data_IF_018540018257
#
_entry.id   IF_018540018257
#
_cell.length_a   1.000
_cell.length_b   1.000
_cell.length_c   1.000
_cell.angle_alpha   90.00
_cell.angle_beta   90.00
_cell.angle_gamma   90.00
#
_symmetry.space_group_name_H-M   'P 1'
#
loop_
_entity.id
_entity.type
_entity.pdbx_description
1 polymer ?
#
# COMPACT_ATOMS: atom_id res chain seq x y z
N UNK A 1 17.10 25.59 0.25
CA UNK A 1 17.05 24.23 -0.32
C UNK A 1 15.99 23.35 0.46
N UNK A 2 14.68 23.23 -0.04
CA UNK A 2 13.16 22.18 0.63
C UNK A 2 14.09 20.91 1.11
N UNK A 3 14.08 20.76 2.02
CA UNK A 3 14.46 19.66 3.06
C UNK A 3 14.14 18.16 2.80
N UNK A 4 14.67 17.17 1.65
CA UNK A 4 14.25 15.77 1.37
C UNK A 4 13.47 15.30 2.72
N UNK A 5 12.30 14.72 1.95
CA UNK A 5 11.68 13.80 2.79
C UNK A 5 12.22 12.18 3.02
N UNK A 6 12.93 11.54 3.99
CA UNK A 6 13.54 10.75 4.14
C UNK A 6 12.59 9.37 4.22
N UNK A 7 11.69 9.44 4.37
CA UNK A 7 10.35 8.53 3.80
C UNK A 7 10.04 8.20 2.59
N UNK A 8 10.66 9.16 1.32
CA UNK A 8 10.59 9.11 0.03
C UNK A 8 11.79 8.95 -0.74
N UNK A 9 12.63 9.67 0.17
CA UNK A 9 14.06 9.83 -0.17
C UNK A 9 15.14 8.88 0.56
N UNK A 10 15.97 7.99 -0.53
CA UNK A 10 16.75 6.80 0.22
C UNK A 10 18.60 7.34 0.96
N UNK A 11 17.84 8.03 2.12
CA UNK A 11 19.03 8.65 2.72
C UNK A 11 19.06 8.14 4.27
N UNK A 12 20.17 8.24 4.98
CA UNK A 12 20.23 8.80 6.23
C UNK A 12 21.72 8.65 6.09
N UNK A 13 22.21 9.01 7.72
CA UNK A 13 23.67 9.59 8.19
C UNK A 13 24.71 8.87 7.65
N UNK A 14 24.47 7.40 7.77
CA UNK A 14 25.70 6.41 7.44
C UNK A 14 25.67 5.75 5.54
N UNK A 15 24.47 6.52 4.72
CA UNK A 15 24.29 6.13 3.14
C UNK A 15 23.30 6.69 2.93
N UNK A 16 23.53 6.89 1.53
CA UNK A 16 22.39 7.40 0.70
C UNK A 16 22.38 6.77 -0.95
N UNK A 17 21.25 6.94 -1.74
CA UNK A 17 21.24 6.23 -2.88
C UNK A 17 22.14 7.59 -4.01
N UNK A 18 22.85 6.57 -4.89
CA UNK A 18 24.06 7.79 -5.42
C UNK A 18 23.59 8.75 -6.35
N UNK A 19 21.90 9.37 -6.58
CA UNK A 19 21.54 9.77 -7.00
C UNK A 19 21.57 11.28 -6.19
N UNK A 20 21.06 10.71 -5.19
CA UNK A 20 21.09 12.20 -3.96
C UNK A 20 23.05 12.58 -3.85
N UNK A 21 23.88 12.64 -4.23
CA UNK A 21 24.96 12.99 -4.15
C UNK A 21 25.09 14.44 -4.15
N UNK A 22 25.35 15.52 -3.47
CA UNK A 22 25.82 16.68 -3.41
C UNK A 22 24.06 17.06 -2.96
N UNK A 23 23.02 16.44 -2.98
CA UNK A 23 21.71 16.71 -2.09
C UNK A 23 21.62 16.79 -0.83
N UNK A 24 22.24 15.83 -0.26
CA UNK A 24 22.06 15.58 1.42
C UNK A 24 23.64 15.17 1.87
N UNK A 25 23.52 14.80 2.75
CA UNK A 25 24.57 14.07 3.76
C UNK A 25 24.74 13.03 4.13
N UNK A 26 25.86 12.25 3.87
CA UNK A 26 25.88 10.95 3.84
C UNK A 26 27.50 10.46 3.83
N UNK A 27 27.79 9.15 4.95
CA UNK A 27 28.82 8.98 4.56
C UNK A 27 29.78 7.80 3.48
N UNK A 28 28.67 7.27 2.67
CA UNK A 28 29.09 7.05 2.02
C UNK A 28 27.44 7.07 0.68
N UNK A 29 27.50 6.86 -0.89
CA UNK A 29 26.71 6.90 -1.55
C UNK A 29 26.68 5.20 -2.29
N UNK A 30 25.55 4.83 -2.44
CA UNK A 30 25.40 3.31 -3.43
C UNK A 30 24.61 3.24 -4.33
N UNK A 31 25.04 2.72 -5.43
CA UNK A 31 24.18 2.46 -6.50
C UNK A 31 23.24 1.00 -5.73
N UNK A 32 21.62 1.21 -5.87
CA UNK A 32 20.82 0.63 -5.18
C UNK A 32 20.72 -0.89 -6.35
N UNK A 33 20.49 -2.29 -5.85
CA UNK A 33 20.23 -3.28 -6.71
C UNK A 33 18.63 -3.30 -6.69
N UNK A 34 17.73 -3.35 -7.92
CA UNK A 34 16.84 -4.27 -7.65
C UNK A 34 16.19 -5.77 -7.47
N UNK A 35 15.38 -5.57 -6.33
CA UNK A 35 14.33 -6.77 -6.25
C UNK A 35 13.57 -6.92 -6.27
N UNK A 36 12.65 -8.03 -5.75
CA UNK A 36 11.18 -8.40 -6.17
C UNK A 36 10.63 -8.94 -5.06
N UNK A 37 9.51 -8.98 -4.05
CA UNK A 37 9.08 -9.29 -3.15
C UNK A 37 8.72 -10.35 -3.66
N UNK A 38 9.10 -11.35 -2.91
CA UNK A 38 8.33 -13.25 -3.09
C UNK A 38 7.40 -13.46 -2.18
N UNK A 39 7.32 -13.10 -0.99
CA UNK A 39 6.47 -13.35 0.15
C UNK A 39 4.99 -12.87 -0.35
N UNK A 40 4.04 -13.50 0.17
CA UNK A 40 2.55 -12.70 0.07
C UNK A 40 2.62 -11.19 0.33
N UNK A 41 3.01 -10.83 1.25
CA UNK A 41 3.01 -9.31 1.65
C UNK A 41 4.48 -9.72 3.11
N UNK A 42 5.34 -8.62 3.23
CA UNK A 42 5.95 -8.19 4.08
C UNK A 42 6.12 -7.15 4.80
N UNK A 43 6.37 -6.79 6.08
CA UNK A 43 6.82 -5.36 6.53
C UNK A 43 7.79 -5.05 6.23
N UNK A 44 7.64 -3.45 5.96
CA UNK A 44 8.95 -2.49 5.93
C UNK A 44 8.04 -1.79 7.14
N UNK A 45 9.59 -1.46 7.78
CA UNK A 45 9.76 -0.97 8.91
C UNK A 45 10.74 0.28 8.69
N UNK A 46 10.37 0.92 10.00
CA UNK A 46 11.83 1.98 10.06
C UNK A 46 12.49 1.64 10.81
N UNK A 47 13.04 0.34 11.31
CA UNK A 47 14.55 -0.12 11.44
C UNK A 47 14.39 -1.27 11.66
N UNK A 48 16.04 -1.77 11.63
CA UNK A 48 16.28 -3.49 11.36
C UNK A 48 15.89 -4.11 12.60
N UNK A 49 14.46 -3.97 12.95
CA UNK A 49 14.58 -5.06 13.92
C UNK A 49 13.20 -5.21 13.62
N UNK A 50 12.49 -6.63 14.58
CA UNK A 50 10.81 -6.98 14.46
C UNK A 50 10.34 -6.55 15.34
N UNK A 51 10.59 -5.88 16.34
CA UNK A 51 9.93 -4.22 17.36
C UNK A 51 9.72 -3.30 17.22
N UNK A 52 10.61 -2.83 15.67
CA UNK A 52 10.48 -1.58 14.88
C UNK A 52 8.89 -1.65 14.67
N UNK A 53 8.66 -0.30 14.91
CA UNK A 53 7.27 0.50 13.83
C UNK A 53 7.18 -0.11 12.87
N UNK A 54 5.74 -0.54 12.41
CA UNK A 54 5.46 -1.04 10.73
C UNK A 54 5.23 0.54 10.60
N UNK A 55 5.43 0.65 9.33
CA UNK A 55 5.49 1.88 8.39
C UNK A 55 4.71 1.53 7.00
N UNK A 56 5.13 0.64 6.81
CA UNK A 56 3.93 -0.02 5.37
C UNK A 56 4.49 -1.66 5.18
N UNK A 57 3.92 -2.17 4.58
CA UNK A 57 3.81 -3.49 3.74
C UNK A 57 4.54 -3.08 2.15
N UNK A 58 4.97 -4.26 1.76
CA UNK A 58 5.29 -4.53 0.55
C UNK A 58 4.83 -6.00 0.10
N UNK A 59 3.96 -6.11 -0.79
CA UNK A 59 3.08 -7.03 -1.90
C UNK A 59 4.12 -7.77 -2.55
N UNK A 60 3.72 -9.10 -3.10
CA UNK A 60 3.96 -9.68 -3.75
C UNK A 60 4.22 -9.55 -5.27
N UNK A 61 5.75 -9.64 -5.64
CA UNK A 61 5.74 -8.57 -6.83
C UNK A 61 5.94 -7.52 -6.97
N UNK A 62 5.96 -6.48 -5.88
CA UNK A 62 6.22 -5.40 -5.92
C UNK A 62 7.83 -5.41 -6.24
N UNK A 63 8.29 -4.30 -6.91
CA UNK A 63 10.12 -4.17 -7.12
C UNK A 63 10.43 -2.94 -5.75
N UNK A 64 11.66 -3.47 -5.57
CA UNK A 64 12.49 -2.83 -4.83
C UNK A 64 13.57 -2.24 -4.99
N UNK A 65 14.37 -1.65 -4.90
CA UNK A 65 15.55 -0.81 -4.90
C UNK A 65 16.60 -1.31 -3.52
N UNK A 66 17.01 -1.71 -3.00
CA UNK A 66 18.18 -2.11 -2.14
C UNK A 66 19.32 -1.64 -2.26
N UNK A 67 19.60 -0.53 -1.40
CA UNK A 67 21.02 0.11 -0.54
C UNK A 67 21.66 -0.37 -0.07
N UNK A 68 21.37 -1.37 0.74
CA UNK A 68 22.13 -2.23 2.04
C UNK A 68 21.51 -3.44 2.17
N UNK A 69 22.19 -4.53 2.68
CA UNK A 69 21.47 -5.77 3.27
C UNK A 69 22.85 -6.18 4.51
N UNK A 70 22.15 -6.19 5.51
CA UNK A 70 22.95 -6.44 6.95
C UNK A 70 23.20 -7.95 7.05
N UNK A 71 24.38 -8.40 8.10
CA UNK A 71 24.25 -9.52 8.25
C UNK A 71 23.37 -10.18 9.23
N UNK A 72 22.53 -9.97 9.68
CA UNK A 72 21.01 -9.98 10.11
C UNK A 72 20.04 -10.46 9.33
N UNK A 73 20.18 -10.34 8.17
CA UNK A 73 19.00 -10.59 7.60
C UNK A 73 18.53 -9.31 6.61
N UNK A 74 18.66 -8.35 7.18
CA UNK A 74 17.84 -6.99 7.08
C UNK A 74 18.05 -6.19 5.86
N UNK A 75 16.81 -5.88 4.90
CA UNK A 75 17.46 -5.11 3.79
C UNK A 75 16.68 -3.40 3.78
N UNK A 76 17.95 -2.66 3.53
CA UNK A 76 16.93 -1.54 3.21
C UNK A 76 17.23 -0.62 2.02
N UNK A 77 15.79 -0.41 1.17
CA UNK A 77 15.83 0.11 0.11
C UNK A 77 14.41 0.49 0.17
N UNK A 78 13.86 1.04 -1.12
CA UNK A 78 12.95 1.82 -1.26
C UNK A 78 11.76 0.77 -2.35
N UNK A 79 10.65 1.49 -1.71
CA UNK A 79 9.59 0.27 -2.72
C UNK A 79 9.70 1.42 -4.32
N UNK A 80 9.31 0.65 -5.20
CA UNK A 80 9.22 1.44 -6.99
C UNK A 80 7.80 1.93 -7.16
N UNK A 81 7.09 1.21 -6.17
CA UNK A 81 5.51 1.49 -6.53
C UNK A 81 5.05 2.80 -6.00
N UNK A 82 5.34 3.42 -4.81
CA UNK A 82 5.18 4.53 -4.24
C UNK A 82 6.23 5.65 -3.68
N UNK A 83 7.81 4.68 -3.69
CA UNK A 83 8.74 5.16 -3.17
C UNK A 83 9.17 5.13 -1.93
N UNK A 84 8.36 4.59 -1.28
CA UNK A 84 8.55 4.51 0.41
C UNK A 84 9.87 3.78 0.66
N UNK A 85 10.10 4.41 1.80
CA UNK A 85 11.65 3.95 2.16
C UNK A 85 11.93 3.37 3.42
N UNK A 86 12.34 2.34 3.73
CA UNK A 86 12.17 1.34 4.77
C UNK A 86 13.56 0.11 4.94
N UNK A 87 13.21 -0.60 6.04
CA UNK A 87 13.71 -2.11 6.51
C UNK A 87 12.89 -3.31 6.37
N UNK A 88 13.02 -3.98 5.01
CA UNK A 88 12.56 -5.00 5.22
C UNK A 88 13.30 -6.45 5.41
N UNK A 89 12.70 -7.87 5.42
CA UNK A 89 13.29 -8.54 5.80
C UNK A 89 13.94 -9.15 4.82
N UNK A 90 15.27 -9.55 4.17
CA UNK A 90 15.89 -10.17 3.28
C UNK A 90 15.60 -11.19 2.54
N UNK A 91 15.14 -11.97 3.37
CA UNK A 91 14.51 -13.02 2.63
C UNK A 91 13.04 -13.28 2.12
N UNK A 92 12.36 -12.30 2.23
CA UNK A 92 11.17 -11.77 1.57
C UNK A 92 11.48 -11.66 0.19
N UNK A 93 12.92 -11.00 0.48
CA UNK A 93 13.35 -10.67 -1.50
C UNK A 93 14.33 -11.60 -2.29
N UNK A 94 13.61 -11.23 -3.51
CA UNK A 94 14.42 -12.56 -4.25
C UNK A 94 15.03 -11.30 -5.63
N UNK A 95 15.49 -12.08 -6.25
CA UNK A 95 15.86 -11.41 -7.75
C UNK A 95 14.81 -11.04 -8.46
N UNK A 96 14.91 -9.71 -9.50
CA UNK A 96 13.79 -9.42 -10.02
C UNK A 96 13.78 -10.21 -11.33
N UNK A 97 12.40 -10.88 -11.29
CA UNK A 97 11.76 -11.37 -12.23
C UNK A 97 11.18 -10.96 -13.85
N UNK A 98 10.41 -11.49 -14.31
CA UNK A 98 9.79 -10.90 -15.55
C UNK A 98 8.78 -9.69 -15.20
N UNK A 99 8.56 -8.91 -16.14
CA UNK A 99 7.34 -7.85 -15.25
C UNK A 99 6.09 -8.86 -15.43
N UNK A 100 5.47 -8.33 -14.42
CA UNK A 100 4.00 -8.90 -13.61
C UNK A 100 3.17 -8.85 -15.04
N UNK A 101 2.10 -9.81 -15.19
CA UNK A 101 1.36 -9.16 -16.51
C UNK A 101 -0.21 -9.05 -16.03
N UNK A 102 -0.39 -9.65 -14.46
CA UNK A 102 -1.70 -9.68 -13.82
C UNK A 102 -1.16 -9.19 -12.18
N UNK A 103 -2.74 -8.47 -11.64
CA UNK A 103 -2.85 -8.25 -10.42
C UNK A 103 -3.56 -9.42 -9.93
N UNK A 104 -3.44 -9.70 -8.55
CA UNK A 104 -4.84 -9.71 -7.52
C UNK A 104 -5.79 -8.44 -7.66
N UNK A 105 -7.05 -8.78 -8.62
CA UNK A 105 -8.27 -7.56 -7.95
C UNK A 105 -9.23 -7.71 -7.34
N UNK A 106 -9.41 -9.61 -6.44
CA UNK A 106 -10.26 -9.87 -5.83
C UNK A 106 -9.70 -9.14 -4.04
N UNK A 107 -10.50 -8.89 -3.03
CA UNK A 107 -9.86 -8.65 -1.73
C UNK A 107 -8.32 -9.67 -1.18
N UNK A 108 -8.96 -10.70 -1.36
CA UNK A 108 -7.99 -11.91 -1.15
C UNK A 108 -8.10 -12.72 -2.26
N UNK A 109 -7.25 -12.88 -3.01
CA UNK A 109 -6.83 -14.99 -3.50
C UNK A 109 -6.23 -15.79 -2.69
N UNK A 110 -6.63 -16.71 -2.92
CA UNK A 110 -5.05 -18.20 -2.66
C UNK A 110 -4.79 -18.71 -3.89
N UNK A 111 -3.20 -18.73 -3.87
CA UNK A 111 -2.97 -19.77 -4.70
C UNK A 111 -2.69 -20.93 -4.25
N UNK A 112 -3.18 -22.40 -5.40
CA UNK A 112 -3.51 -23.33 -5.49
C UNK A 112 -1.55 -24.05 -5.78
N UNK A 113 -1.03 -25.42 -5.64
CA UNK A 113 0.16 -26.43 -6.00
C UNK A 113 -0.85 -27.29 -7.57
N UNK A 114 -2.31 -27.13 -7.97
CA UNK A 114 -2.78 -27.96 -8.74
C UNK A 114 -4.23 -26.88 -9.41
N UNK A 115 -4.64 -27.38 -10.27
CA UNK A 115 -5.77 -26.23 -11.09
C UNK A 115 -7.62 -27.42 -9.86
N UNK A 116 -7.44 -27.52 -8.81
CA UNK A 116 -8.50 -27.76 -7.86
C UNK A 116 -8.22 -27.00 -6.59
N UNK A 117 -9.08 -26.08 -6.49
CA UNK A 117 -9.67 -25.76 -4.63
C UNK A 117 -9.69 -26.50 -3.89
N UNK A 118 -9.89 -27.54 -3.89
CA UNK A 118 -9.73 -28.60 -3.09
C UNK A 118 -8.66 -28.98 -1.94
N UNK A 119 -7.59 -28.48 -3.16
CA UNK A 119 -6.05 -28.45 -2.53
C UNK A 119 -5.80 -27.30 -1.69
N UNK A 120 -4.74 -28.03 -0.81
CA UNK A 120 -4.26 -27.01 0.51
C UNK A 120 -3.97 -26.25 -0.03
N UNK A 121 -4.04 -24.66 0.27
CA UNK A 121 -3.17 -23.29 -0.59
C UNK A 121 -2.07 -23.21 -0.12
N UNK A 122 -0.79 -22.93 -0.98
CA UNK A 122 0.24 -22.28 -0.80
C UNK A 122 0.54 -21.19 -0.12
N UNK A 123 -0.71 -20.40 -0.70
CA UNK A 123 -0.28 -19.07 0.07
C UNK A 123 -2.02 -18.52 -0.44
N UNK A 124 -2.14 -17.37 0.66
CA UNK A 124 -2.96 -16.07 0.70
C UNK A 124 -2.48 -14.90 0.08
N UNK A 125 -2.55 -14.37 -1.18
CA UNK A 125 -2.44 -13.34 -1.53
C UNK A 125 -3.31 -11.54 -1.36
N UNK A 126 -3.08 -10.88 -1.18
CA UNK A 126 -3.88 -10.20 -1.28
C UNK A 126 -3.76 -8.63 -2.45
N UNK A 127 -5.20 -8.31 -2.06
CA UNK A 127 -5.42 -7.25 -3.79
C UNK A 127 -4.00 -6.09 -3.68
N UNK A 128 -3.51 -6.45 -5.35
CA UNK A 128 -2.43 -5.80 -5.40
C UNK A 128 -1.74 -6.68 -5.74
N UNK A 129 -1.21 -8.03 -4.99
CA UNK A 129 0.04 -8.57 -5.45
C UNK A 129 0.03 -8.60 -7.13
N UNK A 130 1.79 -8.74 -7.20
CA UNK A 130 1.55 -8.90 -9.12
C UNK A 130 1.85 -9.89 -9.14
N UNK A 131 1.78 -11.10 -10.27
CA UNK A 131 1.78 -11.90 -11.05
C UNK A 131 2.30 -12.30 -12.18
N UNK A 132 3.53 -12.88 -12.82
CA UNK A 132 3.60 -13.15 -13.82
C UNK A 132 3.03 -14.17 -14.24
N UNK A 133 2.28 -14.51 -15.01
CA UNK A 133 1.50 -15.26 -15.66
C UNK A 133 2.22 -16.24 -17.00
N UNK A 134 2.34 -17.42 -16.88
CA UNK A 134 2.68 -18.13 -18.07
C UNK A 134 2.03 -18.76 -18.73
N UNK A 135 0.76 -19.18 -18.56
CA UNK A 135 -1.00 -19.34 -19.42
C UNK A 135 -1.55 -19.68 -18.18
N UNK A 136 -2.83 -19.46 -19.11
CA UNK A 136 -4.42 -19.32 -18.49
C UNK A 136 -5.50 -20.25 -19.07
N UNK A 137 -5.96 -20.93 -18.91
CA UNK A 137 -7.07 -21.80 -18.72
C UNK A 137 -8.35 -21.29 -18.56
N UNK A 138 -9.44 -21.82 -18.77
CA UNK A 138 -10.84 -21.51 -18.53
C UNK A 138 -11.30 -20.67 -17.15
N UNK A 139 -10.49 -21.73 -16.18
CA UNK A 139 -10.94 -21.56 -14.89
C UNK A 139 -9.54 -20.89 -13.98
N UNK A 140 -8.41 -21.45 -14.30
CA UNK A 140 -6.88 -20.93 -13.49
C UNK A 140 -5.85 -20.46 -14.37
N UNK A 141 -5.28 -18.95 -13.88
CA UNK A 141 -3.52 -18.97 -14.42
C UNK A 141 -2.62 -19.20 -13.61
N UNK A 142 -1.78 -19.90 -14.41
CA UNK A 142 -0.29 -20.33 -14.11
C UNK A 142 0.39 -19.71 -14.11
N UNK A 143 0.81 -19.07 -12.22
CA UNK A 143 2.04 -18.18 -12.63
C UNK A 143 3.82 -18.92 -13.30
N UNK A 144 4.72 -18.08 -13.46
CA UNK A 144 5.68 -18.62 -13.86
C UNK A 144 6.68 -19.53 -12.78
N UNK A 145 6.30 -19.48 -11.68
CA UNK A 145 6.39 -20.36 -9.90
C UNK A 145 5.66 -21.63 -10.13
N UNK A 146 4.89 -21.73 -10.88
CA UNK A 146 3.70 -22.74 -11.25
C UNK A 146 2.43 -22.79 -10.31
N UNK A 147 2.04 -21.69 -9.32
CA UNK A 147 1.09 -21.69 -8.72
C UNK A 147 -0.09 -21.33 -9.76
N UNK A 148 -1.51 -21.79 -9.07
CA UNK A 148 -2.67 -22.02 -10.04
C UNK A 148 -3.57 -21.01 -9.08
N UNK A 149 -4.00 -19.98 -9.86
CA UNK A 149 -4.99 -18.98 -8.88
C UNK A 149 -6.37 -18.77 -9.90
N UNK A 150 -7.45 -18.73 -9.40
CA UNK A 150 -8.62 -18.86 -9.82
C UNK A 150 -8.75 -17.60 -10.84
N UNK A 151 -9.19 -17.38 -11.95
CA UNK A 151 -9.19 -16.58 -12.91
C UNK A 151 -9.97 -15.35 -12.54
N UNK A 152 -11.14 -15.69 -11.76
CA UNK A 152 -12.01 -14.83 -11.33
C UNK A 152 -11.35 -13.64 -9.95
N UNK A 153 -10.39 -14.11 -9.29
CA UNK A 153 -9.50 -13.07 -8.69
C UNK A 153 -8.75 -12.29 -9.16
N UNK A 154 -8.10 -12.53 -10.32
CA UNK A 154 -6.96 -11.73 -11.44
C UNK A 154 -7.82 -10.81 -11.78
N UNK A 155 -6.68 -9.70 -12.57
CA UNK A 155 -7.25 -8.59 -13.75
C UNK A 155 -5.60 -8.26 -14.33
N UNK A 156 -5.74 -8.19 -15.52
CA UNK A 156 -4.60 -7.64 -16.04
C UNK A 156 -4.17 -6.47 -15.76
N UNK A 157 -2.47 -6.36 -15.54
CA UNK A 157 -1.58 -5.11 -14.62
C UNK A 157 -1.85 -4.34 -14.80
N UNK A 158 -2.29 -3.48 -16.08
CA UNK A 158 -3.01 -2.43 -16.48
C UNK A 158 -4.61 -2.11 -16.14
N UNK A 159 -5.21 -3.24 -15.75
CA UNK A 159 -6.85 -3.11 -15.45
C UNK A 159 -7.23 -2.16 -14.20
N UNK A 160 -7.85 -0.80 -14.50
CA UNK A 160 -8.35 -0.01 -13.32
C UNK A 160 -10.01 -0.72 -13.05
N UNK A 161 -9.76 0.05 -11.91
CA UNK A 161 -11.31 -0.29 -11.42
C UNK A 161 -11.73 1.05 -11.46
N UNK A 162 -13.06 1.68 -12.13
CA UNK A 162 -13.88 2.89 -12.53
C UNK A 162 -14.53 3.40 -10.76
N UNK A 163 -14.27 2.59 -9.74
CA UNK A 163 -14.58 3.56 -8.68
C UNK A 163 -14.07 3.20 -7.36
N UNK A 164 -13.10 4.20 -7.15
CA UNK A 164 -12.28 3.74 -5.83
C UNK A 164 -12.43 3.52 -4.46
N UNK A 165 -13.88 4.25 -4.10
CA UNK A 165 -14.41 4.13 -3.16
C UNK A 165 -15.48 2.82 -3.02
N UNK A 166 -15.92 1.99 -4.09
CA UNK A 166 -16.02 0.64 -3.87
C UNK A 166 -15.00 -0.33 -3.91
N UNK A 167 -14.02 0.25 -4.19
CA UNK A 167 -13.07 -1.17 -3.77
C UNK A 167 -12.79 -0.54 -2.27
N UNK A 168 -12.60 0.51 -1.31
CA UNK A 168 -12.57 0.77 -0.16
C UNK A 168 -13.49 -0.03 0.69
N UNK A 169 -14.88 -0.32 0.23
CA UNK A 169 -16.14 -0.75 0.66
C UNK A 169 -15.83 -2.02 1.12
N UNK A 170 -15.05 -2.73 0.12
CA UNK A 170 -14.63 -4.06 0.03
C UNK A 170 -14.00 -4.46 1.51
N UNK A 171 -13.07 -4.11 1.66
CA UNK A 171 -12.75 -3.78 2.92
C UNK A 171 -13.14 -3.89 4.20
N UNK A 172 -14.59 -3.55 4.23
CA UNK A 172 -15.17 -3.07 5.24
C UNK A 172 -15.24 -4.70 6.38
N UNK A 173 -15.00 -3.82 7.54
CA UNK A 173 -14.74 -4.78 8.43
C UNK A 173 -13.49 -5.13 9.06
N UNK A 174 -12.45 -5.09 8.25
CA UNK A 174 -11.19 -5.53 8.15
C UNK A 174 -10.38 -5.04 9.05
N UNK A 175 -9.41 -5.71 9.62
CA UNK A 175 -9.20 -4.95 11.59
C UNK A 175 -8.34 -3.52 10.90
N UNK A 176 -8.35 -2.97 11.97
CA UNK A 176 -7.06 -1.72 11.88
C UNK A 176 -5.85 -2.48 12.26
N UNK A 177 -4.81 -1.70 11.57
CA UNK A 177 -3.57 -2.41 11.58
C UNK A 177 -2.26 -1.02 11.11
N UNK A 178 -1.87 -0.56 12.29
CA UNK A 178 -0.79 1.05 12.29
C UNK A 178 -0.06 0.23 10.90
N UNK A 179 0.01 0.89 9.56
CA UNK A 179 1.09 0.62 8.69
C UNK A 179 0.76 -0.43 7.65
N UNK A 180 -0.43 -0.91 7.92
CA UNK A 180 -1.30 -1.66 7.21
C UNK A 180 -1.97 -1.80 5.90
N UNK A 181 -1.29 -2.32 4.47
CA UNK A 181 -2.43 -2.52 3.20
C UNK A 181 -2.67 -3.23 2.64
N UNK A 182 -3.48 -4.31 3.93
CA UNK A 182 -4.16 -5.89 3.05
C UNK A 182 -5.48 -5.72 4.04
N UNK A 183 -5.92 -6.55 3.55
CA UNK A 183 -7.45 -7.33 4.49
C UNK A 183 -7.57 -7.90 5.68
N UNK A 184 -5.96 -7.74 5.79
CA UNK A 184 -5.57 -8.73 7.10
C UNK A 184 -5.57 -7.54 8.43
N UNK A 185 -5.05 -6.44 7.83
CA UNK A 185 -4.84 -5.57 8.48
C UNK A 185 -4.40 -4.18 7.99
N UNK A 186 -5.14 -3.16 7.85
CA UNK A 186 -5.28 -1.75 6.89
C UNK A 186 -5.65 -0.54 7.95
N UNK A 187 -4.42 0.59 7.78
CA UNK A 187 -4.52 1.71 8.22
C UNK A 187 -5.21 3.03 7.33
N UNK A 188 -5.41 4.45 7.79
CA UNK A 188 -6.58 5.17 7.11
C UNK A 188 -6.12 5.47 5.66
N UNK A 189 -4.70 5.72 5.96
CA UNK A 189 -3.96 5.92 4.59
C UNK A 189 -3.56 4.67 3.63
N UNK A 190 -3.33 3.73 3.75
CA UNK A 190 -3.15 2.59 3.80
C UNK A 190 -4.57 2.09 2.74
N UNK A 191 -5.61 2.19 3.19
CA UNK A 191 -7.12 2.05 2.85
C UNK A 191 -7.29 3.24 1.66
N UNK A 192 -6.94 4.43 1.45
CA UNK A 192 -6.69 5.31 0.14
C UNK A 192 -6.21 4.82 -0.40
N UNK A 193 -4.77 4.66 -0.27
CA UNK A 193 -3.38 3.73 -0.90
C UNK A 193 -4.00 3.13 -1.89
N UNK A 194 -4.38 1.85 -1.44
CA UNK A 194 -4.59 0.36 -2.12
C UNK A 194 -6.06 0.50 -3.04
N UNK A 195 -6.93 1.74 -2.19
CA UNK A 195 -8.17 2.32 -3.60
C UNK A 195 -7.93 2.54 -4.57
N UNK A 196 -6.86 4.04 -4.73
CA UNK A 196 -6.65 4.76 -5.42
C UNK A 196 -5.48 4.03 -6.17
N UNK A 197 -4.78 3.05 -5.81
CA UNK A 197 -4.23 1.90 -7.09
C UNK A 197 -4.83 1.63 -7.68
N UNK A 198 -5.89 0.68 -6.83
CA UNK A 198 -6.47 -0.46 -7.90
C UNK A 198 -7.70 0.26 -9.18
N UNK A 199 -7.54 1.81 -8.79
CA UNK A 199 -8.45 3.00 -9.60
C UNK A 199 -6.98 3.38 -10.37
N UNK A 200 -5.72 2.91 -10.50
CA UNK A 200 -4.80 3.63 -11.61
C UNK A 200 -4.42 4.83 -11.22
N UNK A 201 -4.52 5.40 -9.80
CA UNK A 201 -4.50 6.89 -9.59
C UNK A 201 -3.34 6.54 -8.78
N UNK A 202 -1.83 7.15 -8.87
CA UNK A 202 -0.45 7.33 -8.16
C UNK A 202 -1.06 8.07 -6.27
N UNK A 203 -0.83 6.94 -5.52
CA UNK A 203 -1.07 7.29 -4.29
C UNK A 203 0.01 7.32 -3.11
N UNK A 204 0.59 8.36 -2.25
CA UNK A 204 1.63 8.58 -1.03
C UNK A 204 1.20 7.44 -0.23
N UNK A 205 2.00 6.91 0.60
CA UNK A 205 1.77 6.10 1.95
C UNK A 205 0.90 6.66 3.00
N UNK A 206 1.87 7.98 3.21
CA UNK A 206 1.34 8.42 5.26
C UNK A 206 -0.24 9.69 4.17
N UNK A 207 -0.69 10.05 5.34
CA UNK A 207 -1.89 10.70 5.12
C UNK A 207 -1.62 12.13 4.87
N UNK A 208 -0.54 12.56 5.10
CA UNK A 208 0.30 13.62 5.35
C UNK A 208 0.66 14.34 4.03
N UNK A 209 1.10 13.01 3.49
CA UNK A 209 1.74 13.27 1.84
C UNK A 209 0.71 13.31 0.77
N UNK A 210 -0.64 12.25 1.80
CA UNK A 210 -1.49 12.27 0.63
C UNK A 210 -2.42 13.57 0.63
N UNK A 211 -2.47 14.31 1.84
CA UNK A 211 -2.94 15.76 1.51
C UNK A 211 -2.74 16.82 0.80
N UNK A 212 -1.17 16.64 0.69
CA UNK A 212 -0.01 17.33 -0.14
C UNK A 212 -0.44 17.01 -1.64
N UNK A 213 -0.56 15.97 -2.09
CA UNK A 213 -0.73 15.86 -3.15
C UNK A 213 -1.74 15.11 -4.13
N UNK A 214 -2.73 15.10 -3.29
CA UNK A 214 -3.63 14.28 -4.02
C UNK A 214 -4.61 15.76 -4.37
N UNK A 215 -5.59 15.26 -5.65
CA UNK A 215 -6.74 16.22 -5.92
C UNK A 215 -6.75 17.66 -5.95
N UNK A 216 -7.49 17.87 -6.05
CA UNK A 216 -7.77 19.58 -5.68
C UNK A 216 -8.74 19.82 -4.17
N UNK A 217 -8.54 21.15 -3.54
CA UNK A 217 -9.25 21.58 -2.81
C UNK A 217 -10.13 21.41 -2.94
N UNK A 218 -11.65 21.30 -1.52
CA UNK A 218 -12.98 21.16 -2.05
C UNK A 218 -13.14 21.71 -0.41
N UNK A 219 -14.23 21.51 0.01
CA UNK A 219 -15.23 22.16 1.43
C UNK A 219 -16.22 21.07 1.62
N UNK A 220 -16.41 21.04 3.03
CA UNK A 220 -17.59 19.86 3.46
C UNK A 220 -18.53 20.58 3.33
N UNK A 221 -19.08 21.52 2.73
CA UNK A 221 -20.05 22.03 2.37
C UNK A 221 -20.58 21.39 0.71
N UNK A 222 -19.11 21.33 0.08
CA UNK A 222 -19.59 20.28 -1.45
C UNK A 222 -19.40 19.12 -1.16
N UNK A 223 -19.58 18.40 0.03
CA UNK A 223 -18.91 16.69 0.34
C UNK A 223 -19.36 16.09 -0.91
N UNK A 224 -18.77 15.42 -1.31
CA UNK A 224 -19.51 14.34 -2.58
C UNK A 224 -18.15 13.24 -2.48
N UNK A 225 -19.02 11.90 -2.62
CA UNK A 225 -18.27 10.79 -3.21
C UNK A 225 -16.73 10.75 -4.13
N UNK A 226 -16.02 9.98 -3.35
CA UNK A 226 -14.70 10.35 -3.19
C UNK A 226 -13.82 11.60 -3.27
N UNK A 227 -14.00 12.26 -2.48
CA UNK A 227 -13.71 13.62 -1.66
C UNK A 227 -12.94 13.07 -0.60
N UNK A 228 -11.64 13.15 -0.26
CA UNK A 228 -11.15 13.13 0.87
C UNK A 228 -11.04 13.62 1.88
N UNK A 229 -10.70 13.05 2.88
CA UNK A 229 -11.19 14.59 4.49
C UNK A 229 -9.90 14.20 5.17
N UNK A 230 -9.23 14.92 5.47
CA UNK A 230 -7.68 15.40 6.28
C UNK A 230 -7.87 15.80 7.67
N UNK A 231 -7.36 14.72 8.48
CA UNK A 231 -7.15 15.33 9.69
C UNK A 231 -5.50 15.23 10.16
N UNK A 232 -4.89 15.71 11.20
CA UNK A 232 -3.71 15.68 11.62
C UNK A 232 -3.53 14.16 11.56
N UNK A 233 -2.51 13.47 10.99
CA UNK A 233 -2.07 11.77 11.29
C UNK A 233 -3.82 11.09 10.83
N UNK A 234 -4.78 11.46 10.24
CA UNK A 234 -5.77 10.77 9.57
C UNK A 234 -6.42 11.30 8.53
N UNK A 235 -6.93 10.22 8.07
CA UNK A 235 -7.82 10.45 6.90
C UNK A 235 -8.79 9.44 6.32
N UNK A 236 -10.23 10.17 6.36
CA UNK A 236 -11.26 9.31 5.61
C UNK A 236 -11.73 9.80 4.40
N UNK A 237 -12.52 8.07 3.29
CA UNK A 237 -12.74 8.88 2.03
C UNK A 237 -14.42 9.01 2.41
N UNK A 238 -15.25 10.40 1.43
CA UNK A 238 -16.32 10.43 1.63
C UNK A 238 -17.25 9.30 0.64
N UNK A 239 -17.88 8.45 1.49
CA UNK A 239 -18.79 7.49 0.38
C UNK A 239 -19.94 8.06 -0.12
N UNK A 240 -20.44 8.84 0.52
CA UNK A 240 -20.97 9.90 -0.15
C UNK A 240 -21.17 10.94 0.58
N UNK A 241 -21.94 12.28 0.35
CA UNK A 241 -22.14 13.78 0.98
C UNK A 241 -22.59 13.41 2.90
N UNK A 242 -22.98 12.17 2.86
CA UNK A 242 -23.40 11.92 4.42
C UNK A 242 -22.83 11.10 5.22
N UNK A 243 -22.07 9.90 4.33
CA UNK A 243 -20.98 9.37 5.09
C UNK A 243 -19.31 9.29 4.85
N UNK A 244 -18.97 8.65 5.96
CA UNK A 244 -17.31 8.54 5.46
C UNK A 244 -16.98 6.26 5.75
N UNK A 245 -16.11 6.69 5.04
CA UNK A 245 -15.04 4.93 4.92
C UNK A 245 -13.98 5.30 5.22
N UNK A 246 -13.29 4.67 6.66
CA UNK A 246 -12.30 4.67 6.87
C UNK A 246 -11.82 3.79 7.78
N UNK A 247 -10.60 3.29 8.17
CA UNK A 247 -9.83 2.48 8.78
C UNK A 247 -9.36 2.99 9.95
N UNK A 248 -9.89 3.13 11.16
CA UNK A 248 -9.80 3.69 12.54
C UNK A 248 -9.59 3.34 14.00
N UNK A 249 -8.55 4.02 14.85
CA UNK A 249 -8.56 3.42 15.67
C UNK A 249 -9.61 3.06 16.75
N UNK A 250 -10.85 4.30 16.80
CA UNK A 250 -12.07 3.85 17.24
C UNK A 250 -13.15 2.83 17.21
N UNK A 251 -13.06 2.17 15.76
CA UNK A 251 -13.64 1.00 15.85
C UNK A 251 -12.41 -0.35 15.86
N UNK A 252 -11.72 -0.15 15.37
CA UNK A 252 -10.48 -0.68 15.50
C UNK A 252 -10.48 -2.23 14.07
N UNK A 253 -11.52 -0.79 12.71
CA UNK A 253 -11.67 -1.69 11.65
C UNK A 253 -11.63 -0.49 10.61
N UNK A 254 -11.89 -0.86 9.50
CA UNK A 254 -12.65 -0.06 8.33
C UNK A 254 -14.05 -0.01 8.38
N UNK A 255 -14.69 0.86 8.75
CA UNK A 255 -16.14 1.25 9.34
C UNK A 255 -16.69 2.37 8.34
N UNK A 256 -18.29 2.27 8.12
CA UNK A 256 -18.82 3.67 7.49
C UNK A 256 -19.54 4.64 8.37
N UNK A 257 -19.63 5.46 9.16
CA UNK A 257 -19.93 6.02 9.87
C UNK A 257 -20.61 7.50 9.53
N UNK A 258 -21.86 7.90 10.12
CA UNK A 258 -22.42 9.11 9.48
C UNK A 258 -20.91 10.35 9.29
N UNK A 259 -20.96 11.51 7.85
CA UNK A 259 -20.05 12.28 8.08
C UNK A 259 -20.12 12.99 9.27
N UNK A 260 -21.20 13.86 9.62
CA UNK A 260 -20.99 14.81 11.21
C UNK A 260 -20.75 14.14 12.08
N UNK A 261 -21.39 13.10 12.26
CA UNK A 261 -20.51 12.07 13.42
C UNK A 261 -18.96 11.71 14.08
N UNK A 262 -18.70 11.65 12.41
CA UNK A 262 -17.29 11.05 12.92
C UNK A 262 -15.98 12.48 12.58
N UNK A 263 -16.72 13.11 12.10
CA UNK A 263 -15.75 14.65 12.37
C UNK A 263 -16.30 15.74 13.83
N UNK A 264 -17.48 15.56 14.09
CA UNK A 264 -17.57 15.71 15.47
C UNK A 264 -17.03 15.01 16.67
N UNK A 265 -17.25 13.59 16.56
CA UNK A 265 -16.37 12.77 17.33
C UNK A 265 -14.30 12.86 17.35
N UNK A 266 -14.27 12.88 16.30
CA UNK A 266 -12.51 13.54 16.04
C UNK A 266 -12.26 15.00 16.27
N UNK A 267 -13.07 15.85 16.42
CA UNK A 267 -12.69 17.01 16.81
C UNK A 267 -13.06 17.23 18.31
N UNK A 268 -13.91 16.44 19.00
CA UNK A 268 -14.12 16.13 20.50
C UNK A 268 -12.43 15.69 21.12
N UNK A 269 -11.79 14.99 20.13
CA UNK A 269 -10.58 14.48 20.55
C UNK A 269 -9.74 15.33 20.43
N UNK A 270 -9.82 16.42 19.78
CA UNK A 270 -8.81 17.56 19.65
C UNK A 270 -8.01 17.66 18.18
N UNK A 271 -9.02 17.25 16.71
CA UNK A 271 -8.10 17.25 15.75
C UNK A 271 -9.13 17.63 14.70
N UNK A 272 -9.17 19.27 14.56
CA UNK A 272 -9.74 19.59 13.45
C UNK A 272 -9.58 18.83 11.84
N UNK A 273 -10.57 18.86 11.13
CA UNK A 273 -10.37 18.65 9.38
C UNK A 273 -9.41 20.14 9.09
N UNK A 274 -8.46 19.20 8.48
CA UNK A 274 -7.25 20.24 8.12
C UNK A 274 -7.46 20.26 6.08
N UNK A 275 -7.76 20.14 5.33
CA UNK A 275 -8.51 20.05 4.20
C UNK A 275 -9.47 18.70 3.48
N UNK A 276 -10.13 19.23 2.96
CA UNK A 276 -10.75 17.92 1.84
C UNK A 276 -9.73 18.63 0.70
N UNK A 277 -9.84 17.27 -0.21
CA UNK A 277 -9.35 17.17 -1.58
C UNK A 277 -9.98 16.14 -2.66
N UNK A 278 -10.41 16.82 -3.24
CA UNK A 278 -11.38 16.14 -4.58
C UNK A 278 -10.63 15.51 -5.75
N UNK A 279 -10.29 14.12 -5.67
CA UNK A 279 -9.85 13.20 -6.30
C UNK A 279 -10.67 13.12 -7.80
N UNK A 280 -10.17 13.50 -8.89
CA UNK A 280 -11.26 13.35 -10.16
C UNK A 280 -10.45 12.31 -10.86
#
# INVERSE_FOLDING_TARGET
MVALDPRSNPFRPEIAAKHLQGQVEAKRFVEGKRHQVIEPNTALRRAPSHDARLDTEALLGERVMIYETTDEGWAWGQLETDGYVGWLSANALGPSGPAATHKVAALRAFAFPGPDIKLPPLAALPMGAQLTIARQDEKFAVTVSGWHIPNVCLAPIKAKRSDFVSVAEQFLGSPYLWGGKTSLGVDCSGLVQVSLQAAGIPCPRDSDMQELSLGKLSSLASLRRGDLVFWKDHVAIARDPESLIHANAHHMAVAIEPATEGIARIKAAGSEVTAIRRVS
#
